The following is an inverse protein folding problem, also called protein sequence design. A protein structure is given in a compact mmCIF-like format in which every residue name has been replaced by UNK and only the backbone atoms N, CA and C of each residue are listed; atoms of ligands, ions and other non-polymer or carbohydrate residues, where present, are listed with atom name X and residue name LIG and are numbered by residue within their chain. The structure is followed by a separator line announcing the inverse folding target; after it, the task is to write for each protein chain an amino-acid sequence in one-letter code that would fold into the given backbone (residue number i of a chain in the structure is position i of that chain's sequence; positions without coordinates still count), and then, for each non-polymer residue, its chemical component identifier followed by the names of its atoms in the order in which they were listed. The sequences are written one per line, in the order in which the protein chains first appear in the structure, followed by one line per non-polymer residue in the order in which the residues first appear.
data_IF_195151037017
#
_entry.id   IF_195151037017
#
_cell.length_a   1.000
_cell.length_b   1.000
_cell.length_c   1.000
_cell.angle_alpha   90.00
_cell.angle_beta   90.00
_cell.angle_gamma   90.00
#
_symmetry.space_group_name_H-M   'P 1'
#
loop_
_entity.id
_entity.type
_entity.pdbx_description
1 polymer ?
#
# COMPACT_ATOMS: atom_id res chain seq x y z
N UNK A 1 7.20 11.64 4.07
CA UNK A 1 7.76 12.95 3.53
C UNK A 1 7.79 13.52 2.09
N UNK A 2 7.90 14.35 1.16
CA UNK A 2 8.51 14.47 -0.16
C UNK A 2 9.82 13.99 -0.21
N UNK A 3 10.32 12.95 -0.75
CA UNK A 3 11.21 12.43 -1.19
C UNK A 3 12.12 12.77 -2.55
N UNK A 4 10.99 13.51 -3.15
CA UNK A 4 11.42 13.17 -5.14
C UNK A 4 10.52 14.34 -4.87
N UNK A 5 11.22 15.31 -5.82
CA UNK A 5 10.58 16.38 -6.67
C UNK A 5 11.38 16.31 -7.97
N UNK A 6 10.80 17.65 -9.23
CA UNK A 6 10.90 17.59 -10.74
C UNK A 6 12.09 18.78 -9.86
N UNK A 7 13.09 18.81 -10.80
CA UNK A 7 14.11 20.20 -10.99
C UNK A 7 13.67 21.30 -11.87
N UNK A 8 12.48 21.09 -12.44
CA UNK A 8 11.49 22.32 -13.21
C UNK A 8 10.75 22.36 -13.55
N UNK A 9 9.15 23.25 -13.72
CA UNK A 9 7.88 23.33 -13.57
C UNK A 9 7.54 23.11 -15.03
N UNK A 10 7.58 21.18 -14.99
CA UNK A 10 7.76 20.78 -16.09
C UNK A 10 7.06 19.16 -15.83
N UNK A 11 6.13 18.41 -16.34
CA UNK A 11 6.10 17.20 -15.90
C UNK A 11 7.30 16.44 -16.50
N UNK A 12 7.94 16.47 -17.60
CA UNK A 12 9.42 15.68 -18.28
C UNK A 12 10.30 16.26 -17.72
N UNK A 13 10.57 17.39 -16.68
CA UNK A 13 12.07 17.62 -16.01
C UNK A 13 12.42 16.75 -15.26
N UNK A 14 13.49 16.30 -15.16
CA UNK A 14 14.05 15.31 -14.29
C UNK A 14 13.64 15.15 -13.16
N UNK A 15 13.53 14.19 -12.40
CA UNK A 15 13.55 13.62 -10.87
C UNK A 15 14.51 13.38 -10.18
N UNK A 16 14.43 14.40 -9.23
CA UNK A 16 15.06 14.03 -8.46
C UNK A 16 14.98 13.75 -6.61
N UNK A 17 15.98 12.91 -6.00
CA UNK A 17 15.82 13.07 -4.63
C UNK A 17 16.38 14.05 -3.75
N UNK A 18 15.89 14.26 -2.29
CA UNK A 18 16.31 15.22 -1.96
C UNK A 18 17.54 14.35 -1.33
N UNK A 19 18.01 13.11 -1.46
CA UNK A 19 19.36 12.80 -1.06
C UNK A 19 20.61 12.80 -1.91
N UNK A 20 20.59 13.64 -3.53
CA UNK A 20 21.09 13.80 -4.06
C UNK A 20 21.35 15.25 -4.29
N UNK A 21 20.10 16.15 -3.49
CA UNK A 21 20.35 17.39 -2.98
C UNK A 21 21.39 17.58 -1.81
N UNK A 22 21.06 16.99 -0.97
CA UNK A 22 22.28 16.79 0.17
C UNK A 22 23.85 16.70 0.12
N UNK A 23 23.69 15.58 -1.37
CA UNK A 23 24.66 15.05 -1.99
C UNK A 23 25.30 16.61 -2.70
N UNK A 24 24.75 17.18 -3.16
CA UNK A 24 25.14 18.49 -4.04
C UNK A 24 25.78 19.86 -3.17
N UNK A 25 24.64 19.61 -2.05
CA UNK A 25 25.15 20.89 -1.37
C UNK A 25 26.36 20.26 -0.06
N UNK A 26 26.58 19.24 0.08
CA UNK A 26 27.98 18.30 0.78
C UNK A 26 29.08 18.60 -0.41
N UNK A 27 28.99 19.00 -1.72
CA UNK A 27 29.75 18.50 -3.07
C UNK A 27 30.41 19.72 -3.35
N UNK A 28 30.92 19.89 -4.39
CA UNK A 28 32.10 20.69 -4.73
C UNK A 28 31.68 22.58 -5.32
N UNK A 29 30.04 21.92 -5.80
CA UNK A 29 29.18 23.22 -6.01
C UNK A 29 28.04 23.34 -5.37
N UNK A 30 27.93 24.05 -4.11
CA UNK A 30 26.95 23.90 -3.25
C UNK A 30 25.89 24.86 -3.73
N UNK A 31 26.72 26.14 -4.05
CA UNK A 31 25.54 27.18 -4.18
C UNK A 31 24.55 26.71 -5.31
N UNK A 32 24.65 25.90 -6.39
CA UNK A 32 24.16 25.23 -7.57
C UNK A 32 22.89 24.69 -6.83
N UNK A 33 22.41 24.13 -5.45
CA UNK A 33 21.23 23.60 -4.76
C UNK A 33 21.27 24.63 -3.40
N UNK A 34 21.65 25.19 -3.26
CA UNK A 34 21.30 26.30 -2.05
C UNK A 34 19.90 26.85 -3.15
N UNK A 35 19.24 27.50 -2.07
CA UNK A 35 18.10 28.57 -2.30
C UNK A 35 17.12 27.63 -3.66
N UNK A 36 17.34 26.83 -3.98
CA UNK A 36 17.11 25.86 -5.43
C UNK A 36 15.25 25.85 -5.23
N UNK A 37 14.80 25.96 -5.90
CA UNK A 37 13.32 25.81 -5.96
C UNK A 37 12.62 24.45 -6.90
N UNK A 38 12.65 23.76 -6.54
CA UNK A 38 11.89 22.36 -6.65
C UNK A 38 10.53 22.08 -6.91
N UNK A 39 9.90 21.83 -7.77
CA UNK A 39 8.14 20.94 -8.38
C UNK A 39 8.04 19.70 -7.60
N UNK A 40 6.93 19.98 -6.82
CA UNK A 40 6.10 18.30 -6.62
C UNK A 40 5.58 17.92 -7.63
N UNK A 41 6.19 16.29 -7.62
CA UNK A 41 5.47 15.47 -8.79
C UNK A 41 4.18 15.11 -9.03
N UNK A 42 3.24 15.85 -8.06
CA UNK A 42 1.93 15.30 -8.79
C UNK A 42 1.02 16.61 -9.25
N UNK A 43 1.34 17.95 -8.63
CA UNK A 43 0.77 19.15 -8.39
C UNK A 43 2.03 20.16 -9.11
N UNK A 44 2.83 19.92 -9.32
CA UNK A 44 3.92 20.84 -9.91
C UNK A 44 4.06 22.36 -9.03
N UNK A 45 3.28 21.76 -7.68
CA UNK A 45 3.56 23.31 -6.41
C UNK A 45 5.18 23.39 -6.47
N UNK A 46 5.72 24.46 -6.17
CA UNK A 46 7.09 25.01 -5.42
C UNK A 46 7.28 24.49 -4.38
N UNK A 47 8.38 23.84 -4.11
CA UNK A 47 8.88 22.96 -3.10
C UNK A 47 10.88 23.83 -2.96
N UNK A 48 10.70 23.67 -1.28
CA UNK A 48 12.05 23.99 -1.04
C UNK A 48 13.36 22.52 -0.45
N UNK A 49 14.11 22.17 -0.44
CA UNK A 49 14.54 21.60 0.45
C UNK A 49 15.06 21.93 1.75
N UNK A 50 14.66 21.58 2.47
CA UNK A 50 14.79 21.36 4.10
C UNK A 50 15.37 19.89 5.13
N UNK A 51 15.70 20.16 6.15
CA UNK A 51 15.81 19.21 6.98
C UNK A 51 15.29 19.26 7.93
N UNK A 52 14.57 18.08 8.50
CA UNK A 52 13.40 18.28 9.51
C UNK A 52 14.29 18.32 11.13
N UNK A 53 14.10 19.38 11.81
CA UNK A 53 15.16 19.94 12.66
C UNK A 53 14.76 19.04 13.86
N UNK A 54 13.85 17.98 14.34
CA UNK A 54 13.39 17.10 15.05
C UNK A 54 14.53 15.64 14.77
N UNK A 55 14.08 14.92 13.40
CA UNK A 55 14.70 13.74 13.51
C UNK A 55 15.63 13.42 12.13
N UNK A 56 16.42 14.92 12.04
CA UNK A 56 17.44 15.66 11.35
C UNK A 56 17.40 14.70 9.84
N UNK A 57 16.16 14.61 9.31
CA UNK A 57 16.03 13.97 8.01
C UNK A 57 15.72 14.94 6.76
N UNK A 58 16.05 14.51 5.17
CA UNK A 58 16.31 15.51 4.72
C UNK A 58 14.96 15.15 3.70
N UNK A 59 13.76 16.59 3.09
CA UNK A 59 13.08 16.22 2.59
C UNK A 59 12.31 17.57 1.99
N UNK A 60 11.61 17.32 0.71
CA UNK A 60 10.96 18.73 0.10
C UNK A 60 9.96 19.19 1.18
N UNK A 61 10.05 20.32 1.31
CA UNK A 61 9.27 21.08 1.87
C UNK A 61 8.16 22.23 1.09
N UNK A 62 6.88 22.69 1.02
CA UNK A 62 6.46 23.44 0.22
C UNK A 62 6.86 24.87 0.06
N UNK A 63 6.89 25.69 -0.57
CA UNK A 63 7.16 27.09 0.03
C UNK A 63 6.09 27.97 0.40
N UNK A 64 5.99 28.92 1.20
CA UNK A 64 4.68 29.55 2.06
C UNK A 64 4.46 29.94 1.19
N UNK A 65 3.01 30.34 0.95
CA UNK A 65 1.94 30.80 0.04
C UNK A 65 1.77 29.85 -1.44
N UNK A 66 2.35 28.78 -1.62
CA UNK A 66 1.79 27.57 -2.52
C UNK A 66 1.11 26.68 -2.01
N UNK A 67 0.38 26.37 -0.69
CA UNK A 67 -0.27 25.63 -0.11
C UNK A 67 0.66 24.28 0.00
N UNK A 68 -0.14 23.54 1.39
CA UNK A 68 0.53 22.66 2.26
C UNK A 68 1.29 23.30 3.35
N UNK A 69 1.30 22.64 4.69
CA UNK A 69 1.75 23.46 5.75
C UNK A 69 3.55 22.79 5.96
N UNK A 70 3.80 23.38 6.45
CA UNK A 70 5.58 23.48 6.60
C UNK A 70 6.11 21.87 7.05
N UNK A 71 5.41 20.99 7.87
CA UNK A 71 5.06 19.77 8.06
C UNK A 71 4.41 18.95 7.38
N UNK A 72 3.88 19.05 6.59
CA UNK A 72 3.15 17.96 5.39
C UNK A 72 3.79 17.02 4.97
N UNK A 73 4.14 15.75 5.64
CA UNK A 73 5.43 15.12 5.39
C UNK A 73 5.59 13.73 6.22
N UNK A 74 4.14 13.59 6.54
CA UNK A 74 4.07 12.58 7.44
C UNK A 74 4.56 11.03 6.42
N UNK A 75 5.21 9.78 6.84
CA UNK A 75 5.01 8.87 6.45
C UNK A 75 5.40 8.09 5.63
N UNK A 76 5.09 8.62 4.21
CA UNK A 76 5.42 7.77 2.57
C UNK A 76 6.78 7.93 2.08
N UNK A 77 7.40 6.60 1.51
CA UNK A 77 8.74 6.30 1.27
C UNK A 77 9.00 6.21 0.35
N UNK A 78 10.18 6.72 -0.43
CA UNK A 78 10.82 6.77 -1.92
C UNK A 78 10.21 5.54 -2.77
N UNK A 79 9.99 4.10 -2.13
CA UNK A 79 10.03 3.15 -2.87
C UNK A 79 8.21 3.28 -3.22
N UNK A 80 7.22 4.00 -2.32
CA UNK A 80 5.68 4.43 -2.24
C UNK A 80 5.29 5.54 -3.13
N UNK A 81 6.29 6.43 -3.45
CA UNK A 81 6.16 7.89 -3.98
C UNK A 81 6.79 7.14 -5.78
N UNK A 82 7.88 6.04 -6.11
CA UNK A 82 8.58 5.86 -7.26
C UNK A 82 6.85 4.81 -7.80
N UNK A 83 6.89 3.76 -6.75
CA UNK A 83 5.58 2.56 -7.18
C UNK A 83 4.20 3.49 -7.82
N UNK A 84 4.08 4.44 -7.28
CA UNK A 84 2.73 5.07 -8.00
C UNK A 84 3.00 5.74 -9.25
N UNK A 85 4.27 6.32 -9.80
CA UNK A 85 4.87 7.54 -10.78
C UNK A 85 4.67 5.85 -11.81
N UNK A 86 5.70 4.54 -11.68
CA UNK A 86 5.32 3.73 -12.47
C UNK A 86 4.36 3.07 -12.95
N UNK A 87 3.44 2.76 -12.03
CA UNK A 87 2.10 1.99 -12.74
C UNK A 87 1.55 3.11 -13.22
N UNK A 88 1.25 4.53 -13.05
CA UNK A 88 0.59 5.72 -13.98
C UNK A 88 2.09 6.16 -15.37
N UNK A 89 2.71 5.77 -15.11
CA UNK A 89 3.62 5.45 -16.49
C UNK A 89 3.59 4.04 -17.34
N UNK A 90 3.26 2.76 -16.82
CA UNK A 90 2.61 1.91 -17.32
C UNK A 90 1.62 1.55 -17.75
N UNK A 91 0.48 2.65 -17.45
CA UNK A 91 -0.96 2.32 -17.34
C UNK A 91 -1.25 0.86 -17.25
N UNK A 92 -1.09 -0.04 -16.57
CA UNK A 92 -1.13 -1.29 -16.37
C UNK A 92 -0.65 -2.21 -15.49
N UNK A 93 -1.82 -3.13 -14.94
CA UNK A 93 -1.11 -4.15 -13.53
C UNK A 93 -1.05 -5.53 -13.71
N UNK A 94 -0.34 -6.31 -13.76
CA UNK A 94 -0.22 -7.75 -13.66
C UNK A 94 -0.94 -8.27 -12.22
N UNK A 95 -1.57 -8.88 -12.02
CA UNK A 95 -2.09 -9.11 -10.56
C UNK A 95 -2.30 -10.31 -10.68
N UNK A 96 -2.79 -11.02 -9.28
CA UNK A 96 -3.65 -12.18 -8.66
C UNK A 96 -4.05 -11.85 -7.59
N UNK A 97 -5.37 -11.82 -7.65
CA UNK A 97 -6.47 -11.97 -6.66
C UNK A 97 -7.47 -13.80 -5.93
N UNK A 98 -7.07 -14.27 -5.07
CA UNK A 98 -7.33 -15.30 -4.96
C UNK A 98 -6.47 -15.84 -6.11
N UNK A 99 -7.14 -17.23 -6.55
CA UNK A 99 -6.48 -18.07 -7.90
C UNK A 99 -6.80 -17.39 -9.17
N UNK A 100 -7.29 -16.45 -9.56
CA UNK A 100 -7.26 -15.47 -10.31
C UNK A 100 -6.46 -14.64 -10.84
N UNK A 101 -5.50 -14.88 -12.03
CA UNK A 101 -4.43 -14.30 -12.93
C UNK A 101 -4.61 -13.41 -14.19
N UNK A 102 -4.52 -12.39 -13.74
CA UNK A 102 -5.20 -11.38 -15.07
C UNK A 102 -4.66 -9.97 -14.80
N UNK A 103 -4.36 -8.99 -16.21
CA UNK A 103 -3.77 -7.96 -16.11
C UNK A 103 -5.00 -6.89 -16.51
N UNK A 104 -5.25 -5.98 -15.47
CA UNK A 104 -5.87 -4.54 -15.81
C UNK A 104 -5.00 -3.87 -15.98
N UNK A 105 -5.83 -2.93 -17.71
CA UNK A 105 -4.89 -2.53 -18.23
C UNK A 105 -5.97 -0.68 -18.04
N UNK A 106 -5.42 0.52 -18.02
CA UNK A 106 -6.06 2.21 -17.62
C UNK A 106 -6.37 3.33 -18.99
N UNK A 107 -7.10 3.59 -19.13
CA UNK A 107 -6.77 4.71 -20.05
C UNK A 107 -6.47 6.22 -19.19
N UNK A 108 -6.72 6.27 -17.95
CA UNK A 108 -6.83 7.55 -16.77
C UNK A 108 -6.35 7.01 -15.72
N UNK A 109 -4.93 7.46 -14.78
CA UNK A 109 -4.92 6.87 -13.47
C UNK A 109 -4.12 8.61 -12.84
N UNK A 110 -5.24 8.70 -12.05
CA UNK A 110 -5.06 10.05 -11.20
C UNK A 110 -4.13 9.65 -9.96
N UNK A 111 -2.96 10.16 -9.88
CA UNK A 111 -2.37 10.17 -8.33
C UNK A 111 -2.92 10.71 -7.32
N UNK A 112 -2.98 10.06 -6.28
CA UNK A 112 -3.30 10.94 -4.97
C UNK A 112 -4.73 11.31 -4.81
N UNK A 113 -5.79 10.78 -5.38
CA UNK A 113 -7.06 11.73 -5.70
C UNK A 113 -7.93 11.62 -4.18
N UNK A 114 -8.12 13.05 -3.68
CA UNK A 114 -8.74 13.00 -2.43
C UNK A 114 -10.46 12.85 -2.45
N UNK A 115 -10.91 12.28 -1.60
CA UNK A 115 -12.01 12.02 -0.71
C UNK A 115 -12.41 13.08 0.16
N UNK A 116 -13.60 13.17 0.36
CA UNK A 116 -14.36 14.11 1.99
C UNK A 116 -13.05 14.95 1.73
N UNK A 117 -12.98 16.35 1.24
CA UNK A 117 -12.40 17.23 1.27
C UNK A 117 -11.17 16.72 1.47
N UNK A 118 -10.40 15.61 1.25
CA UNK A 118 -9.30 15.25 1.75
C UNK A 118 -9.30 14.38 3.03
N UNK A 119 -10.18 13.98 3.80
CA UNK A 119 -9.72 13.35 4.72
C UNK A 119 -9.48 11.72 4.70
N UNK A 120 -9.61 11.47 3.32
CA UNK A 120 -9.45 10.53 2.28
C UNK A 120 -8.89 10.65 1.22
N UNK A 121 -7.74 9.89 1.01
CA UNK A 121 -6.88 10.52 -0.02
C UNK A 121 -6.26 8.65 -1.01
N UNK A 122 -6.75 8.25 -2.11
CA UNK A 122 -6.18 7.31 -2.58
C UNK A 122 -4.68 7.15 -3.14
N UNK A 123 -4.34 6.20 -3.20
CA UNK A 123 -2.76 6.39 -3.74
C UNK A 123 -3.13 6.72 -4.84
N UNK A 124 -3.82 5.13 -5.84
CA UNK A 124 -4.29 5.75 -7.48
C UNK A 124 -5.54 5.48 -7.75
N UNK A 125 -6.33 6.13 -8.40
CA UNK A 125 -7.70 5.64 -8.76
C UNK A 125 -7.49 6.08 -10.76
N UNK A 126 -8.06 5.12 -11.06
CA UNK A 126 -7.78 4.29 -12.55
C UNK A 126 -8.95 4.35 -13.22
N UNK A 127 -9.29 4.55 -14.05
CA UNK A 127 -9.69 3.93 -15.11
C UNK A 127 -9.69 2.77 -16.10
N UNK A 128 -10.29 1.80 -16.05
CA UNK A 128 -10.21 0.33 -16.69
C UNK A 128 -10.85 0.68 -18.41
N UNK A 129 -9.55 0.34 -19.23
CA UNK A 129 -9.86 0.41 -19.93
C UNK A 129 -10.18 -1.12 -21.18
N UNK A 130 -10.26 -2.43 -20.32
CA UNK A 130 -10.14 -3.30 -21.04
C UNK A 130 -10.99 -4.25 -20.04
N UNK A 131 -11.44 -5.06 -20.70
CA UNK A 131 -12.16 -6.74 -19.98
C UNK A 131 -10.84 -7.23 -19.60
N UNK A 132 -11.40 -7.77 -18.14
CA UNK A 132 -10.36 -8.42 -17.18
C UNK A 132 -10.92 -9.54 -16.73
N UNK A 133 -10.46 -10.81 -15.84
CA UNK A 133 -11.40 -11.72 -15.72
C UNK A 133 -11.61 -12.06 -14.30
N UNK A 134 -11.25 -10.33 -13.43
CA UNK A 134 -11.47 -9.95 -12.50
C UNK A 134 -13.13 -9.50 -11.96
N UNK A 135 -13.70 -9.35 -13.16
CA UNK A 135 -15.22 -9.11 -13.49
C UNK A 135 -15.11 -7.40 -13.18
N UNK A 136 -14.26 -6.42 -12.93
CA UNK A 136 -14.10 -5.14 -12.60
C UNK A 136 -14.94 -4.43 -13.99
N UNK A 137 -15.66 -3.99 -14.41
CA UNK A 137 -16.04 -3.27 -15.48
C UNK A 137 -15.85 -2.31 -16.76
N UNK A 138 -15.10 -2.61 -18.00
CA UNK A 138 -14.82 -1.80 -18.55
C UNK A 138 -15.57 0.10 -18.39
N UNK A 139 -14.55 1.10 -18.50
CA UNK A 139 -14.74 2.50 -18.21
C UNK A 139 -15.14 2.58 -16.45
N UNK A 140 -15.32 1.79 -15.67
CA UNK A 140 -15.25 1.96 -14.61
C UNK A 140 -14.08 2.58 -14.01
N UNK A 141 -14.35 2.63 -12.67
CA UNK A 141 -12.61 3.44 -11.99
C UNK A 141 -12.38 2.08 -10.78
N UNK A 142 -11.22 2.36 -10.51
CA UNK A 142 -10.63 1.25 -9.28
C UNK A 142 -9.65 2.38 -8.64
N UNK A 143 -9.81 2.07 -7.26
CA UNK A 143 -8.84 2.68 -6.17
C UNK A 143 -8.05 1.00 -6.05
N UNK A 144 -6.69 1.82 -6.30
CA UNK A 144 -5.72 0.76 -6.17
C UNK A 144 -4.40 1.73 -4.46
N UNK A 145 -4.44 1.07 -3.82
CA UNK A 145 -3.53 1.40 -2.91
C UNK A 145 -2.42 0.30 -2.64
N UNK A 146 -1.14 1.27 -2.31
CA UNK A 146 0.25 0.12 -2.35
C UNK A 146 0.26 0.00 -0.63
N UNK A 147 0.82 -0.77 -0.62
CA UNK A 147 0.98 -1.58 0.91
C UNK A 147 3.10 -1.96 1.01
N UNK A 148 3.42 -1.13 1.35
CA UNK A 148 5.03 -1.43 1.72
C UNK A 148 5.26 -1.79 3.24
N UNK A 149 4.42 -0.99 4.12
CA UNK A 149 4.51 -1.64 5.35
C UNK A 149 3.31 -1.72 6.38
N UNK A 150 2.10 -0.92 5.60
CA UNK A 150 1.00 -0.48 6.60
C UNK A 150 -0.12 -0.98 5.83
N UNK A 151 -0.63 -1.90 5.98
CA UNK A 151 -1.99 -2.02 5.12
C UNK A 151 -2.97 -1.04 5.80
N UNK A 152 -4.09 -1.14 4.19
CA UNK A 152 -4.97 -0.27 4.44
C UNK A 152 -5.99 0.00 5.64
N UNK A 153 -6.12 1.32 6.85
CA UNK A 153 -7.31 1.05 7.46
C UNK A 153 -8.15 0.78 7.48
N UNK A 154 -9.08 -0.07 8.93
CA UNK A 154 -10.41 -0.63 8.77
C UNK A 154 -11.27 0.54 8.17
N UNK A 155 -10.98 2.02 8.83
CA UNK A 155 -11.82 3.16 8.52
C UNK A 155 -11.65 3.43 6.81
N UNK A 156 -10.67 3.64 6.53
CA UNK A 156 -10.52 3.85 4.74
C UNK A 156 -11.68 2.49 3.84
N UNK A 157 -11.27 1.44 4.50
CA UNK A 157 -12.12 0.18 3.72
C UNK A 157 -13.29 0.32 4.12
N UNK A 158 -14.29 0.92 5.26
CA UNK A 158 -15.59 1.16 5.64
C UNK A 158 -15.89 2.33 4.57
N UNK A 159 -14.82 2.88 4.81
CA UNK A 159 -15.27 4.38 3.38
C UNK A 159 -15.56 3.98 1.98
N UNK A 160 -14.88 2.83 1.63
CA UNK A 160 -14.80 2.75 0.15
C UNK A 160 -16.31 1.77 0.04
N UNK A 161 -16.47 0.41 0.82
CA UNK A 161 -17.60 0.05 1.01
C UNK A 161 -18.98 1.13 1.62
N UNK A 162 -18.77 2.38 2.21
CA UNK A 162 -20.61 2.69 1.94
C UNK A 162 -20.33 4.11 0.99
N UNK A 163 -19.14 4.06 0.12
CA UNK A 163 -19.33 4.90 -1.27
C UNK A 163 -19.35 4.12 -2.42
N UNK A 164 -19.49 2.67 -2.38
CA UNK A 164 -19.54 1.69 -2.93
C UNK A 164 -18.93 1.41 -4.35
N UNK A 165 -17.18 1.99 -4.04
CA UNK A 165 -15.97 2.05 -4.57
C UNK A 165 -14.93 1.17 -4.48
N UNK A 166 -15.22 0.52 -6.01
CA UNK A 166 -13.89 -0.83 -6.11
C UNK A 166 -12.59 -0.42 -5.82
N UNK A 167 -11.93 -1.43 -5.01
CA UNK A 167 -10.91 -0.93 -4.55
C UNK A 167 -9.82 -2.29 -4.15
N UNK A 168 -8.84 -2.31 -4.41
CA UNK A 168 -7.98 -3.25 -4.53
C UNK A 168 -6.62 -2.62 -3.77
N UNK A 169 -6.11 -3.33 -2.97
CA UNK A 169 -4.19 -3.35 -2.07
C UNK A 169 -3.10 -4.41 -2.93
N UNK A 170 -1.82 -3.66 -3.02
CA UNK A 170 -1.48 -4.48 -4.04
C UNK A 170 0.17 -4.34 -2.92
N UNK A 171 0.62 -4.89 -2.89
CA UNK A 171 1.77 -5.28 -2.01
C UNK A 171 3.21 -4.81 -3.02
N UNK A 172 3.70 -3.91 -2.41
CA UNK A 172 5.17 -3.82 -2.89
C UNK A 172 5.97 -4.51 -1.90
N UNK A 173 6.96 -4.78 -2.43
CA UNK A 173 7.93 -6.45 -2.11
C UNK A 173 9.23 -6.10 -0.78
N UNK A 174 8.77 -5.69 0.37
CA UNK A 174 10.00 -5.20 0.99
C UNK A 174 11.32 -5.32 0.85
N UNK A 175 11.85 -5.85 0.01
CA UNK A 175 13.23 -6.04 0.28
C UNK A 175 14.00 -5.31 -1.08
N UNK A 176 13.02 -4.54 -1.82
CA UNK A 176 13.12 -3.45 -2.74
C UNK A 176 13.49 -1.91 -1.63
N UNK A 177 14.02 -1.53 -1.97
CA UNK A 177 14.45 -0.39 -0.73
C UNK A 177 15.61 0.53 -1.45
N UNK A 178 14.88 2.37 -0.67
CA UNK A 178 16.11 3.18 -1.50
C UNK A 178 17.29 3.02 -0.82
N UNK A 179 18.35 3.03 -1.61
CA UNK A 179 20.12 2.42 -1.75
C UNK A 179 20.67 3.91 -1.85
N UNK A 180 20.09 5.32 -1.83
CA UNK A 180 21.21 6.48 -2.20
C UNK A 180 20.69 6.52 -3.87
N UNK A 181 20.48 5.44 -4.24
CA UNK A 181 20.05 5.44 -6.01
C UNK A 181 18.64 5.57 -6.80
N UNK A 182 18.22 6.17 -6.96
CA UNK A 182 16.82 6.48 -7.61
C UNK A 182 16.98 5.97 -8.76
N UNK A 183 17.82 5.95 -9.93
CA UNK A 183 17.73 5.03 -10.92
C UNK A 183 17.73 4.01 -10.65
N UNK A 184 18.57 3.27 -10.09
CA UNK A 184 18.16 1.67 -9.81
C UNK A 184 17.01 1.68 -9.17
N UNK A 185 16.60 2.10 -8.13
CA UNK A 185 15.72 1.37 -7.24
C UNK A 185 14.29 1.74 -8.65
N UNK A 186 14.18 2.79 -9.38
CA UNK A 186 13.33 3.03 -10.51
C UNK A 186 13.15 1.46 -11.32
N UNK A 187 14.49 1.15 -11.48
CA UNK A 187 14.61 -0.12 -12.44
C UNK A 187 13.86 -1.38 -11.71
N UNK A 188 14.25 -1.40 -10.34
CA UNK A 188 14.33 -2.58 -9.63
C UNK A 188 12.36 -2.50 -9.39
N UNK A 189 11.98 -1.58 -9.36
CA UNK A 189 10.35 -1.55 -8.87
C UNK A 189 9.80 -1.41 -10.54
N UNK A 190 9.72 -0.87 -11.20
CA UNK A 190 9.68 -1.17 -12.59
C UNK A 190 10.10 -2.93 -13.13
N UNK A 191 11.16 -3.46 -12.90
CA UNK A 191 10.96 -4.51 -13.30
C UNK A 191 10.17 -5.40 -12.19
N UNK A 192 9.70 -4.94 -10.64
CA UNK A 192 8.99 -5.48 -10.09
C UNK A 192 7.12 -5.63 -10.94
N UNK A 193 6.95 -4.09 -10.98
CA UNK A 193 5.46 -3.79 -11.51
C UNK A 193 5.35 -4.52 -12.92
N UNK A 194 6.21 -5.29 -14.00
CA UNK A 194 6.07 -5.56 -15.07
C UNK A 194 5.73 -6.90 -14.80
N UNK A 195 5.99 -7.93 -13.45
CA UNK A 195 5.37 -9.49 -13.57
C UNK A 195 4.11 -8.97 -12.77
N UNK A 196 3.83 -10.33 -12.72
CA UNK A 196 2.51 -10.35 -11.66
C UNK A 196 2.74 -10.27 -10.14
N UNK A 197 1.42 -9.62 -9.63
CA UNK A 197 1.61 -9.18 -7.94
C UNK A 197 0.36 -9.58 -7.84
N UNK A 198 0.48 -10.17 -6.14
CA UNK A 198 -0.25 -10.24 -5.51
C UNK A 198 -1.17 -8.97 -4.87
N UNK A 199 -2.90 -9.12 -4.72
CA UNK A 199 -3.47 -8.33 -4.79
C UNK A 199 -4.41 -8.77 -3.99
N UNK A 200 -5.20 -8.37 -3.13
CA UNK A 200 -6.51 -8.25 -2.07
C UNK A 200 -7.66 -7.19 -2.26
N UNK A 201 -8.56 -7.78 -2.46
CA UNK A 201 -10.18 -7.38 -3.27
C UNK A 201 -9.60 -6.48 -1.43
N UNK A 202 -10.48 -5.35 -1.46
CA UNK A 202 -10.65 -4.30 -0.01
C UNK A 202 -12.14 -3.78 -0.46
N UNK A 203 -13.05 -3.44 -1.55
CA UNK A 203 -14.00 -3.67 -1.70
C UNK A 203 -14.50 -4.03 -3.11
N UNK A 204 -15.49 -4.50 -3.76
CA UNK A 204 -16.16 -4.85 -4.80
C UNK A 204 -17.53 -4.87 -4.65
N UNK A 205 -18.18 -3.21 -5.61
CA UNK A 205 -19.26 -3.17 -5.56
C UNK A 205 -20.37 -4.15 -6.08
N UNK A 206 -19.48 -5.25 -7.14
CA UNK A 206 -20.01 -6.58 -7.50
C UNK A 206 -20.23 -8.09 -6.32
N UNK A 207 -19.97 -7.54 -5.17
CA UNK A 207 -20.34 -9.07 -4.51
C UNK A 207 -20.58 -9.83 -4.42
N UNK A 208 -21.92 -9.52 -4.55
CA UNK A 208 -23.32 -10.00 -4.02
C UNK A 208 -23.32 -11.16 -5.16
N UNK A 209 -23.27 -10.76 -6.57
CA UNK A 209 -23.02 -11.39 -7.70
C UNK A 209 -22.36 -12.48 -7.65
N UNK A 210 -20.62 -12.41 -7.11
CA UNK A 210 -20.18 -13.37 -7.06
C UNK A 210 -19.92 -14.27 -6.46
N UNK A 211 -20.95 -13.66 -4.60
CA UNK A 211 -21.05 -14.64 -3.93
C UNK A 211 -22.22 -15.80 -4.66
N UNK A 212 -23.27 -15.36 -5.03
CA UNK A 212 -24.17 -15.85 -5.48
C UNK A 212 -23.80 -16.89 -6.76
N UNK A 213 -23.03 -16.57 -7.70
CA UNK A 213 -22.37 -17.18 -8.49
C UNK A 213 -21.15 -18.71 -8.11
N UNK A 214 -21.24 -18.38 -7.03
CA UNK A 214 -19.82 -19.15 -6.29
C UNK A 214 -20.77 -20.40 -5.32
N UNK A 215 -22.01 -19.73 -4.60
CA UNK A 215 -22.70 -20.63 -4.43
C UNK A 215 -23.54 -21.36 -5.26
N UNK A 216 -24.31 -21.14 -6.62
CA UNK A 216 -24.53 -22.15 -7.25
C UNK A 216 -23.55 -22.89 -7.89
N UNK A 217 -22.42 -22.59 -7.95
CA UNK A 217 -20.90 -23.51 -8.24
C UNK A 217 -21.00 -24.87 -7.46
N UNK A 218 -20.97 -24.16 -6.21
CA UNK A 218 -20.97 -25.55 -4.48
C UNK A 218 -22.16 -26.32 -4.64
N UNK A 219 -23.13 -26.22 -5.81
CA UNK A 219 -24.38 -27.12 -5.72
C UNK A 219 -24.49 -28.10 -6.42
N UNK A 220 -23.69 -28.01 -7.62
CA UNK A 220 -24.00 -28.76 -9.13
C UNK A 220 -22.75 -30.43 -8.65
N UNK A 221 -21.52 -29.44 -7.70
CA UNK A 221 -20.92 -31.50 -7.41
C UNK A 221 -21.66 -31.94 -6.39
N UNK A 222 -22.49 -31.61 -5.66
CA UNK A 222 -23.38 -32.83 -4.80
C UNK A 222 -24.35 -33.58 -5.33
N UNK A 223 -24.90 -33.02 -6.50
CA UNK A 223 -26.17 -34.05 -7.03
C UNK A 223 -25.50 -34.96 -7.93
N UNK A 224 -24.54 -35.05 -8.86
CA UNK A 224 -23.97 -35.93 -9.33
C UNK A 224 -23.30 -37.47 -8.48
N UNK A 225 -22.65 -36.55 -7.48
CA UNK A 225 -21.84 -37.40 -6.87
C UNK A 225 -22.79 -38.51 -6.07
N UNK A 226 -24.14 -37.64 -5.86
CA UNK A 226 -25.72 -38.78 -4.96
C UNK A 226 -25.89 -39.65 -6.16
N UNK A 227 -26.31 -39.22 -7.35
CA UNK A 227 -26.45 -39.87 -8.53
C UNK A 227 -25.97 -41.53 -8.66
N UNK A 228 -24.48 -41.08 -8.82
CA UNK A 228 -23.68 -42.10 -9.05
C UNK A 228 -23.06 -43.05 -7.61
N UNK A 229 -23.57 -42.95 -6.98
CA UNK A 229 -23.70 -43.81 -5.52
C UNK A 229 -25.40 -44.12 -5.23
N UNK A 230 -26.40 -44.37 -5.89
CA UNK A 230 -26.99 -45.42 -5.51
C UNK A 230 -26.19 -47.04 -5.35
N UNK A 231 -26.04 -47.54 -4.27
CA UNK A 231 -25.96 -48.83 -3.86
C UNK A 231 -27.26 -49.43 -4.28
N UNK A 232 -26.98 -50.73 -5.19
CA UNK A 232 -27.65 -52.38 -5.07
C UNK A 232 -27.86 -52.54 -3.86
N UNK A 233 -28.97 -52.63 -3.16
CA UNK A 233 -29.05 -53.10 -1.62
C UNK A 233 -28.71 -54.70 -1.82
N UNK A 234 -27.62 -55.22 -1.30
CA UNK A 234 -28.10 -56.13 -0.36
C UNK A 234 -29.01 -56.90 0.71
N UNK A 235 -29.55 -57.57 0.31
CA UNK A 235 -30.79 -57.93 1.11
C UNK A 235 -30.52 -58.57 2.64
N UNK A 236 -29.63 -58.11 3.68
CA UNK A 236 -29.44 -59.32 4.69
C UNK A 236 -29.01 -57.82 6.64
N UNK A 237 -29.35 -58.39 6.76
CA UNK A 237 -28.38 -57.77 8.33
C UNK A 237 -29.89 -56.53 8.82
N UNK A 238 -31.21 -56.94 8.91
CA UNK A 238 -32.15 -56.47 10.54
C UNK A 238 -31.53 -56.91 11.42
N UNK A 239 -30.31 -57.09 11.94
CA UNK A 239 -29.91 -57.67 13.09
C UNK A 239 -28.80 -57.52 13.61
N UNK A 240 -28.30 -55.58 14.22
CA UNK A 240 -27.56 -54.96 15.24
C UNK A 240 -28.26 -54.23 16.87
N UNK A 241 -29.60 -54.35 16.46
CA UNK A 241 -30.29 -53.41 17.86
C UNK A 241 -30.32 -53.71 18.91
N UNK A 242 -28.48 -53.91 19.65
CA UNK A 242 -29.44 -54.39 21.17
C UNK A 242 -27.05 -54.03 21.81
N UNK A 243 -27.27 -53.93 23.25
CA UNK A 243 -26.20 -54.07 23.59
C UNK A 243 -25.41 -52.48 23.48
N UNK A 244 -25.10 -51.52 24.66
CA UNK A 244 -25.27 -51.32 25.82
C UNK A 244 -24.50 -49.77 26.37
N UNK A 245 -25.23 -49.03 27.53
CA UNK A 245 -24.71 -47.79 27.94
C UNK A 245 -23.63 -48.56 28.71
N UNK A 246 -22.43 -47.48 29.50
CA UNK A 246 -22.92 -46.64 29.80
C UNK A 246 -21.51 -45.53 30.34
N UNK A 247 -21.77 -44.53 30.93
CA UNK A 247 -20.42 -43.33 31.09
C UNK A 247 -19.49 -43.52 31.88
N UNK A 248 -18.34 -42.63 31.52
CA UNK A 248 -17.56 -42.18 33.10
C UNK A 248 -16.93 -40.34 32.72
N UNK A 249 -17.42 -39.53 32.82
CA UNK A 249 -16.73 -38.33 34.34
C UNK A 249 -15.38 -37.96 33.60
N UNK A 250 -15.52 -36.68 34.08
CA UNK A 250 -13.95 -35.69 34.67
C UNK A 250 -13.23 -35.26 33.60
N UNK A 251 -12.34 -33.94 34.24
CA UNK A 251 -12.52 -32.68 34.77
C UNK A 251 -11.84 -31.63 34.10
N UNK A 252 -11.95 -30.57 34.23
CA UNK A 252 -11.01 -29.27 34.04
C UNK A 252 -9.64 -29.17 34.22
N UNK A 253 -9.11 -27.89 33.64
CA UNK A 253 -7.54 -27.63 33.84
C UNK A 253 -8.16 -25.59 33.96
N UNK A 254 -6.71 -25.39 34.61
CA UNK A 254 -6.89 -23.83 34.85
C UNK A 254 -5.98 -22.96 33.82
N UNK A 255 -5.90 -21.30 33.86
CA UNK A 255 -4.74 -20.94 34.17
C UNK A 255 -5.10 -19.11 34.41
N UNK A 256 -4.46 -18.35 35.55
CA UNK A 256 -4.47 -17.04 35.50
C UNK A 256 -2.74 -16.71 35.35
N UNK A 257 -2.47 -15.50 35.62
CA UNK A 257 -2.85 -13.94 35.64
C UNK A 257 -2.15 -13.08 34.97
N UNK A 258 -2.88 -11.75 34.70
CA UNK A 258 -2.33 -10.52 33.83
C UNK A 258 -0.78 -10.14 34.48
N UNK A 259 0.06 -9.45 33.62
CA UNK A 259 1.29 -8.77 34.28
C UNK A 259 1.04 -7.27 34.08
N UNK A 260 1.79 -6.64 35.45
CA UNK A 260 1.54 -5.41 35.27
C UNK A 260 3.21 -4.46 35.22
N UNK A 261 3.44 -3.60 34.98
CA UNK A 261 4.68 -2.79 35.42
C UNK A 261 4.88 -1.72 34.93
N UNK A 262 5.75 -0.65 35.59
CA UNK A 262 5.31 1.24 35.86
C UNK A 262 6.65 1.54 35.07
N UNK A 263 6.03 2.99 34.38
CA UNK A 263 6.59 3.80 33.37
C UNK A 263 7.92 4.35 34.12
N UNK A 264 8.81 4.54 33.08
CA UNK A 264 10.42 5.49 33.41
C UNK A 264 10.34 7.06 33.47
N UNK A 265 11.10 7.32 33.93
CA UNK A 265 11.89 9.10 34.01
C UNK A 265 13.05 9.80 33.13
N UNK A 266 12.24 10.88 32.53
CA UNK A 266 13.68 11.29 32.09
C UNK A 266 14.61 12.67 32.64
N UNK A 267 16.04 12.70 32.77
CA UNK A 267 16.80 13.47 32.60
C UNK A 267 17.07 14.31 31.41
N UNK A 268 16.85 15.56 30.90
CA UNK A 268 17.36 16.53 29.69
C UNK A 268 19.12 16.66 30.33
N UNK A 269 19.33 17.44 29.23
CA UNK A 269 20.40 18.10 29.12
C UNK A 269 20.74 19.55 27.78
N UNK A 270 21.11 20.57 28.51
CA UNK A 270 20.97 21.74 27.47
C UNK A 270 20.94 21.55 25.99
N UNK A 271 20.42 22.79 24.79
CA UNK A 271 20.63 22.23 23.74
C UNK A 271 21.89 22.98 23.19
N UNK A 272 23.00 22.68 22.41
CA UNK A 272 23.87 22.82 21.85
C UNK A 272 23.19 23.75 20.44
N UNK A 273 23.89 25.02 19.66
CA UNK A 273 22.95 25.59 18.38
C UNK A 273 23.30 24.57 17.12
N UNK A 274 22.37 25.04 16.12
CA UNK A 274 22.28 24.50 15.30
C UNK A 274 23.40 23.81 13.76
N UNK A 275 24.55 24.74 13.96
CA UNK A 275 25.52 24.53 13.24
C UNK A 275 26.80 24.20 14.37
N UNK A 276 27.13 24.37 15.42
CA UNK A 276 27.46 23.96 16.43
C UNK A 276 27.44 22.13 16.48
N UNK A 277 25.97 21.76 15.63
CA UNK A 277 26.36 19.92 16.09
C UNK A 277 26.29 20.00 14.37
N UNK A 278 26.28 20.51 13.55
CA UNK A 278 26.66 20.10 12.42
C UNK A 278 28.38 19.83 11.90
N UNK A 279 28.85 20.75 11.77
CA UNK A 279 30.24 20.94 11.68
C UNK A 279 31.33 19.85 12.86
N UNK A 280 30.53 19.67 14.20
CA UNK A 280 31.26 18.47 14.71
C UNK A 280 31.03 17.08 14.62
N UNK A 281 30.75 17.12 13.57
CA UNK A 281 30.19 15.56 13.72
C UNK A 281 31.49 15.04 11.91
N UNK A 282 31.52 16.05 11.10
CA UNK A 282 33.02 15.80 10.24
C UNK A 282 34.24 16.45 10.75
N UNK A 283 34.42 16.62 11.68
CA UNK A 283 36.11 16.53 12.46
C UNK A 283 36.40 15.72 13.25
N UNK A 284 36.29 14.02 13.05
CA UNK A 284 36.99 12.72 13.57
C UNK A 284 36.99 12.23 12.37
#
# INVERSE_FOLDING_TARGET
MKYLAHLENNPDSKIISIYDVIQGLNGETPSAWEGRTYFSLWHHIPMIAKVNSTKQKPHFAFKPGHGGNKNSGGGESIEHQLSKKIISDLKSLNIKIGEIEDSIFFSEVIIEQPFEDGKYKADLYCRICKENKFGFPVNSMIIIELHLSNRVKNSKKKFYRNNNLTAIEVDIWHKIKFQGDVQKLQKQLSGYFRKQRFAKRLHDPNWETIINGRECSNELPKQEEIEAKKPELPSFERERAKITHVEQKSLPVETSPNIDLKPSELHTKPKKTFWERLLGLFSK
#
